data_IF_669767088760
#
_entry.id   IF_669767088760
#
_cell.length_a   1.000
_cell.length_b   1.000
_cell.length_c   1.000
_cell.angle_alpha   90.00
_cell.angle_beta   90.00
_cell.angle_gamma   90.00
#
_symmetry.space_group_name_H-M   'P 1'
#
loop_
_entity.id
_entity.type
_entity.pdbx_description
1 polymer ?
#
# COMPACT_ATOMS: atom_id res chain seq x y z
N UNK A 1 -3.90 0.78 -13.27
CA UNK A 1 -3.96 1.92 -11.84
C UNK A 1 -4.96 1.36 -10.70
N UNK A 2 -4.36 1.66 -9.74
CA UNK A 2 -5.54 1.04 -8.83
C UNK A 2 -5.94 2.16 -7.45
N UNK A 3 -7.30 2.21 -6.90
CA UNK A 3 -7.72 2.91 -6.00
C UNK A 3 -7.17 2.05 -4.29
N UNK A 4 -6.62 3.02 -3.41
CA UNK A 4 -5.87 2.39 -2.61
C UNK A 4 -6.40 2.97 -1.47
N UNK A 5 -7.19 2.58 -0.18
CA UNK A 5 -7.14 2.84 1.10
C UNK A 5 -5.85 2.79 1.78
N UNK A 6 -5.45 3.19 2.27
CA UNK A 6 -4.39 2.91 4.09
C UNK A 6 -5.07 3.65 4.76
N UNK A 7 -4.91 2.92 5.96
CA UNK A 7 -5.07 3.25 7.12
C UNK A 7 -4.18 3.25 8.20
N UNK A 8 -3.68 3.71 8.85
CA UNK A 8 -2.86 3.87 10.30
C UNK A 8 -2.76 3.66 11.17
N UNK A 9 -2.94 2.34 11.70
CA UNK A 9 -2.64 1.68 13.18
C UNK A 9 -2.35 2.62 14.53
N UNK A 10 -1.15 3.85 14.31
CA UNK A 10 -0.86 4.71 14.80
C UNK A 10 -1.84 5.48 15.92
N UNK A 11 -2.40 6.00 14.41
CA UNK A 11 -2.74 7.35 15.11
C UNK A 11 -4.56 7.20 14.50
N UNK A 12 -5.23 6.52 13.89
CA UNK A 12 -6.28 5.83 12.71
C UNK A 12 -6.14 6.58 11.82
N UNK A 13 -5.26 7.31 11.05
CA UNK A 13 -5.58 8.55 10.26
C UNK A 13 -6.00 7.76 8.63
N UNK A 14 -6.75 7.43 8.32
CA UNK A 14 -7.48 7.31 6.95
C UNK A 14 -6.98 8.02 5.60
N UNK A 15 -6.45 7.58 4.67
CA UNK A 15 -6.55 8.16 3.44
C UNK A 15 -6.82 7.59 1.93
N UNK A 16 -7.48 8.31 0.71
CA UNK A 16 -7.67 7.42 -0.56
C UNK A 16 -6.35 8.00 -0.86
N UNK A 17 -5.81 6.97 -1.59
CA UNK A 17 -4.82 7.23 -3.01
C UNK A 17 -5.30 6.77 -4.23
N UNK A 18 -5.56 7.68 -5.76
CA UNK A 18 -6.13 7.17 -6.69
C UNK A 18 -4.65 7.20 -7.51
N UNK A 19 -4.69 6.61 -8.50
CA UNK A 19 -4.34 6.06 -9.76
C UNK A 19 -2.69 5.61 -9.15
N UNK A 20 -2.82 4.30 -8.16
CA UNK A 20 -1.32 3.95 -7.43
C UNK A 20 -1.07 2.80 -8.79
N UNK A 21 0.20 3.10 -9.17
CA UNK A 21 0.53 2.15 -9.98
C UNK A 21 1.12 1.30 -9.79
N UNK A 22 1.83 1.38 -8.46
CA UNK A 22 2.92 0.35 -7.60
C UNK A 22 2.77 0.53 -6.06
N UNK A 23 3.07 -0.75 -5.54
CA UNK A 23 3.25 -0.61 -4.52
C UNK A 23 4.97 -1.71 -3.90
N UNK A 24 5.51 -1.53 -3.46
CA UNK A 24 6.67 -2.34 -3.73
C UNK A 24 7.44 -2.09 -1.37
N UNK A 25 7.36 -3.24 -1.16
CA UNK A 25 7.01 -3.74 0.11
C UNK A 25 8.59 -3.69 0.45
N UNK A 26 9.13 -3.62 1.76
CA UNK A 26 10.40 -3.33 2.00
C UNK A 26 10.04 -4.31 3.61
N UNK A 27 11.51 -5.65 3.55
CA UNK A 27 11.61 -6.19 5.27
C UNK A 27 12.39 -5.18 5.76
N UNK A 28 11.90 -5.97 7.27
CA UNK A 28 13.14 -5.04 8.37
C UNK A 28 14.56 -5.53 8.39
N UNK A 29 14.76 -7.05 8.17
CA UNK A 29 16.04 -7.54 7.91
C UNK A 29 16.87 -6.92 6.57
N UNK A 30 15.78 -6.07 5.53
CA UNK A 30 16.78 -6.33 4.46
C UNK A 30 15.88 -5.19 3.36
N UNK A 31 16.37 -3.81 4.03
CA UNK A 31 15.74 -2.29 3.63
C UNK A 31 15.81 -2.36 1.91
N UNK A 32 17.03 -2.88 1.57
CA UNK A 32 17.32 -2.84 0.11
C UNK A 32 16.53 -3.43 -0.86
N UNK A 33 16.01 -4.43 -0.19
CA UNK A 33 15.40 -5.99 -1.33
C UNK A 33 13.97 -5.46 -1.07
N UNK A 34 13.61 -4.38 -1.90
CA UNK A 34 11.76 -4.28 -2.36
C UNK A 34 10.85 -5.61 -2.81
N UNK A 35 10.15 -6.18 -2.60
CA UNK A 35 9.32 -7.32 -3.24
C UNK A 35 8.28 -6.18 -4.30
N UNK A 36 8.27 -6.25 -5.04
CA UNK A 36 6.72 -6.11 -5.95
C UNK A 36 6.09 -6.80 -6.15
N UNK A 37 4.84 -7.26 -5.83
CA UNK A 37 4.34 -8.12 -5.64
C UNK A 37 3.54 -8.01 -7.27
N UNK A 38 3.50 -9.08 -8.37
CA UNK A 38 3.07 -8.91 -9.38
C UNK A 38 1.85 -8.33 -9.75
N UNK A 39 0.55 -8.65 -9.12
CA UNK A 39 -0.40 -7.63 -8.64
C UNK A 39 -0.63 -7.38 -7.51
N UNK A 40 -1.24 -6.43 -7.42
CA UNK A 40 -1.77 -5.31 -6.18
C UNK A 40 -3.05 -6.11 -5.00
N UNK A 41 -3.72 -7.12 -5.85
CA UNK A 41 -4.53 -8.09 -5.05
C UNK A 41 -4.02 -9.56 -4.80
N UNK A 42 -3.14 -9.93 -5.49
CA UNK A 42 -2.05 -10.95 -4.97
C UNK A 42 -1.02 -10.81 -3.88
N UNK A 43 -0.94 -9.20 -4.12
CA UNK A 43 -0.08 -8.87 -2.93
C UNK A 43 -0.75 -9.10 -1.15
N UNK A 44 -2.07 -8.87 -1.12
CA UNK A 44 -2.26 -8.27 0.11
C UNK A 44 -2.92 -9.51 0.60
N UNK A 45 -3.10 -10.28 -0.29
CA UNK A 45 -3.70 -11.48 0.10
C UNK A 45 -2.25 -12.42 0.76
N UNK A 46 -0.55 -12.26 0.25
CA UNK A 46 0.41 -12.63 0.70
C UNK A 46 1.30 -11.66 1.11
N UNK A 47 0.85 -10.45 2.21
CA UNK A 47 1.53 -9.70 2.70
C UNK A 47 2.51 -9.83 3.47
N UNK A 48 3.72 -10.24 3.23
CA UNK A 48 4.92 -10.62 3.97
C UNK A 48 4.91 -10.20 5.58
N UNK A 49 4.77 -11.35 6.19
CA UNK A 49 5.03 -10.79 7.47
C UNK A 49 6.40 -10.27 7.98
N UNK A 50 6.23 -9.25 8.60
CA UNK A 50 7.74 -8.74 9.21
C UNK A 50 8.35 -7.79 8.12
N UNK A 51 7.61 -6.81 7.49
CA UNK A 51 8.01 -5.80 6.42
C UNK A 51 7.88 -4.50 7.26
N UNK A 52 9.10 -3.56 6.93
CA UNK A 52 9.52 -2.38 7.86
C UNK A 52 9.03 -1.57 6.86
N UNK A 53 8.87 -0.76 5.73
CA UNK A 53 8.09 0.19 4.80
C UNK A 53 7.47 -0.65 4.09
N UNK A 54 6.57 0.56 3.45
CA UNK A 54 6.36 0.38 2.07
C UNK A 54 6.05 1.80 1.17
N UNK A 55 6.71 1.68 -0.01
CA UNK A 55 6.33 2.79 -1.20
C UNK A 55 5.37 2.71 -2.07
N UNK A 56 4.52 3.45 -2.03
CA UNK A 56 3.50 3.75 -2.98
C UNK A 56 4.21 4.42 -4.39
N UNK A 57 4.06 4.51 -5.59
CA UNK A 57 4.21 4.65 -6.76
C UNK A 57 2.84 5.47 -7.52
N UNK A 58 2.65 6.49 -7.59
CA UNK A 58 1.98 7.06 -8.75
C UNK A 58 2.53 7.73 -9.65
N UNK A 59 1.64 8.06 -11.06
CA UNK A 59 2.64 8.37 -11.99
C UNK A 59 3.38 10.27 -11.96
N UNK A 60 3.10 10.70 -10.71
CA UNK A 60 3.33 11.80 -10.29
C UNK A 60 4.23 12.13 -9.20
N UNK A 61 4.32 11.27 -8.64
CA UNK A 61 4.83 10.94 -7.15
C UNK A 61 5.25 9.16 -6.79
N UNK A 62 5.82 9.17 -5.43
CA UNK A 62 6.51 8.09 -4.74
C UNK A 62 6.42 9.30 -3.28
N UNK A 63 5.60 7.55 -2.56
CA UNK A 63 5.33 8.05 -1.10
C UNK A 63 5.69 6.97 -0.04
N UNK A 64 6.72 6.92 0.86
CA UNK A 64 7.33 5.93 1.43
C UNK A 64 6.16 6.28 2.91
N UNK A 65 5.75 4.96 3.50
CA UNK A 65 4.71 4.64 5.11
C UNK A 65 5.84 3.71 5.34
N UNK A 66 5.67 3.79 6.72
CA UNK A 66 6.33 2.67 7.64
C UNK A 66 5.18 1.74 8.12
N UNK A 67 5.60 0.60 9.03
CA UNK A 67 4.85 -0.18 9.42
C UNK A 67 3.43 -0.06 9.94
N UNK A 68 3.17 1.53 10.41
CA UNK A 68 1.88 1.69 11.04
C UNK A 68 0.85 1.60 10.20
N UNK A 69 1.50 1.64 8.73
CA UNK A 69 0.05 1.93 7.57
C UNK A 69 -0.52 0.77 7.23
N UNK A 70 -1.51 0.11 7.28
CA UNK A 70 -2.14 -0.93 6.77
C UNK A 70 -3.26 -0.69 5.05
N UNK A 71 -3.34 -1.59 4.36
CA UNK A 71 -3.22 -1.03 2.51
C UNK A 71 -4.76 -1.93 2.50
N UNK A 72 -5.24 -1.04 1.74
CA UNK A 72 -6.47 -2.14 1.23
C UNK A 72 -6.44 -2.16 -0.40
N UNK A 73 -6.72 -2.41 -1.12
CA UNK A 73 -7.42 -2.16 -2.71
C UNK A 73 -8.81 -2.01 -2.43
N UNK A 74 -9.06 -0.97 -2.98
CA UNK A 74 -10.48 -0.45 -3.12
C UNK A 74 -11.29 -0.53 -4.55
N UNK A 75 -12.51 -1.21 -4.87
CA UNK A 75 -13.08 -0.53 -6.04
C UNK A 75 -13.92 0.67 -5.56
N UNK A 76 -13.58 1.56 -7.17
CA UNK A 76 -14.13 3.03 -7.16
C UNK A 76 -16.09 2.94 -7.03
N UNK A 77 -16.47 1.63 -7.26
CA UNK A 77 -18.07 1.71 -7.03
C UNK A 77 -18.27 1.23 -5.30
N UNK A 78 -16.93 1.12 -4.52
CA UNK A 78 -17.83 0.68 -2.78
C UNK A 78 -17.13 2.31 -2.67
N UNK A 79 -16.72 3.34 -2.89
CA UNK A 79 -16.77 4.66 -2.25
C UNK A 79 -18.25 5.30 -2.94
N UNK A 80 -18.68 5.35 -3.98
CA UNK A 80 -19.96 5.42 -4.59
C UNK A 80 -21.04 5.21 -3.57
N UNK A 81 -21.05 4.20 -2.45
CA UNK A 81 -22.03 3.85 -1.59
C UNK A 81 -21.61 4.62 -0.59
N UNK A 82 -20.78 5.27 0.04
CA UNK A 82 -20.81 5.99 1.67
C UNK A 82 -21.20 7.25 1.65
#
# INVERSE_FOLDING_TARGET
MALVQIESSRDGEMKILDNVTRITFYYEDQPEQGFIGSQLLDLMSNLPQGWSSVVIGTPWSEQRLDTSWHFTAVNPSDIEML
#
